data_IF_429395713382
#
_entry.id   IF_429395713382
#
_cell.length_a   1.000
_cell.length_b   1.000
_cell.length_c   1.000
_cell.angle_alpha   90.00
_cell.angle_beta   90.00
_cell.angle_gamma   90.00
#
_symmetry.space_group_name_H-M   'P 1'
#
loop_
_entity.id
_entity.type
_entity.pdbx_description
1 polymer ?
#
# COMPACT_ATOMS: atom_id res chain seq x y z
N UNK A 1 53.21 -23.92 -4.97
CA UNK A 1 52.92 -23.24 -3.94
C UNK A 1 52.44 -21.37 -5.31
N UNK A 2 51.27 -21.37 -4.83
CA UNK A 2 50.83 -20.08 -4.95
C UNK A 2 49.18 -19.91 -5.43
N UNK A 3 48.24 -20.92 -5.22
CA UNK A 3 46.77 -20.75 -5.06
C UNK A 3 46.04 -20.22 -4.31
N UNK A 4 46.61 -20.11 -3.18
CA UNK A 4 46.05 -19.72 -1.95
C UNK A 4 45.11 -18.27 -1.66
N UNK A 5 45.92 -17.33 -2.25
CA UNK A 5 46.01 -16.10 -1.83
C UNK A 5 44.96 -15.12 -2.74
N UNK A 6 44.88 -15.38 -4.47
CA UNK A 6 44.02 -14.87 -5.11
C UNK A 6 42.30 -15.30 -5.13
N UNK A 7 41.57 -16.21 -4.02
CA UNK A 7 40.93 -17.09 -3.59
C UNK A 7 40.55 -15.87 -2.28
N UNK A 8 41.42 -15.24 -0.95
CA UNK A 8 40.77 -14.50 -0.48
C UNK A 8 40.51 -13.20 -0.92
N UNK A 9 41.63 -12.41 -1.91
CA UNK A 9 41.31 -11.23 -2.43
C UNK A 9 39.59 -10.91 -3.38
N UNK A 10 39.00 -11.54 -3.16
CA UNK A 10 37.82 -12.11 -4.31
C UNK A 10 36.72 -12.24 -3.16
N UNK A 11 36.64 -12.86 -2.67
CA UNK A 11 35.83 -12.79 -1.03
C UNK A 11 35.59 -11.50 -0.51
N UNK A 12 36.80 -10.57 -0.17
CA UNK A 12 37.27 -9.65 0.32
C UNK A 12 36.28 -8.41 -0.56
N UNK A 13 36.84 -8.69 -1.67
CA UNK A 13 35.56 -7.70 -2.91
C UNK A 13 34.17 -8.02 -2.74
N UNK A 14 33.71 -9.28 -2.79
CA UNK A 14 32.48 -9.27 -2.64
C UNK A 14 31.68 -8.49 -1.40
N UNK A 15 32.23 -9.02 -0.30
CA UNK A 15 31.69 -8.55 0.50
C UNK A 15 31.93 -7.32 0.99
N UNK A 16 32.79 -6.32 0.23
CA UNK A 16 33.09 -4.52 0.06
C UNK A 16 31.79 -4.18 -0.45
N UNK A 17 31.75 -4.88 -1.90
CA UNK A 17 30.43 -4.07 -2.70
C UNK A 17 28.79 -4.86 -2.04
N UNK A 18 29.35 -5.55 -0.95
CA UNK A 18 27.63 -5.99 -0.74
C UNK A 18 27.63 -4.89 0.84
N UNK A 19 28.54 -4.57 1.51
CA UNK A 19 28.20 -3.45 2.17
C UNK A 19 28.33 -2.54 1.42
N UNK A 20 28.84 -1.88 0.53
CA UNK A 20 28.53 -0.88 0.14
C UNK A 20 27.09 -0.48 -0.83
N UNK A 21 26.92 -2.30 -1.16
CA UNK A 21 24.97 -1.96 -1.35
C UNK A 21 23.91 -1.62 -0.36
N UNK A 22 24.46 -2.25 0.97
CA UNK A 22 23.47 -1.99 2.14
C UNK A 22 23.79 -0.38 2.90
N UNK A 23 24.55 0.03 2.47
CA UNK A 23 25.21 1.21 2.74
C UNK A 23 24.36 2.21 2.24
N UNK A 24 24.33 1.99 0.77
CA UNK A 24 23.72 2.58 -0.07
C UNK A 24 22.15 2.98 -0.25
N UNK A 25 21.63 1.51 0.57
CA UNK A 25 20.14 1.03 0.35
C UNK A 25 19.78 1.55 1.71
N UNK A 26 20.70 1.62 3.04
CA UNK A 26 20.28 2.22 4.03
C UNK A 26 20.59 4.14 3.99
N UNK A 27 21.03 4.39 3.07
CA UNK A 27 21.04 5.88 2.84
C UNK A 27 20.14 6.34 1.78
N UNK A 28 19.53 5.20 1.24
CA UNK A 28 18.09 5.63 0.72
C UNK A 28 17.05 5.54 1.62
N UNK A 29 17.05 4.63 2.74
CA UNK A 29 15.64 4.45 4.16
C UNK A 29 16.02 6.10 4.28
N UNK A 30 16.68 6.61 4.29
CA UNK A 30 16.33 8.62 4.48
C UNK A 30 14.76 9.32 3.78
N UNK A 31 14.88 8.49 2.48
CA UNK A 31 13.51 9.12 1.77
C UNK A 31 12.58 8.37 1.72
N UNK A 32 12.44 7.44 2.79
CA UNK A 32 11.52 6.60 3.03
C UNK A 32 9.72 7.26 3.01
N UNK A 33 9.19 7.00 1.76
CA UNK A 33 7.94 7.61 1.42
C UNK A 33 6.97 6.59 2.62
N UNK A 34 6.11 7.62 3.87
CA UNK A 34 5.81 7.37 4.83
C UNK A 34 4.44 6.81 4.28
N UNK A 35 3.98 5.56 5.11
CA UNK A 35 2.49 5.21 4.73
C UNK A 35 1.84 5.79 6.28
N UNK A 36 0.45 5.90 5.72
CA UNK A 36 -0.88 6.40 6.80
C UNK A 36 -0.87 5.35 8.16
N UNK A 37 -0.45 4.08 8.13
CA UNK A 37 -0.32 3.19 8.98
C UNK A 37 1.49 3.67 10.12
N UNK A 38 2.30 4.26 9.38
CA UNK A 38 3.77 4.55 10.49
C UNK A 38 3.25 6.01 10.43
N UNK A 39 2.29 7.11 10.35
CA UNK A 39 2.01 8.43 10.50
C UNK A 39 1.41 8.53 11.69
N UNK A 40 2.39 9.70 12.53
CA UNK A 40 2.29 10.14 14.39
C UNK A 40 1.46 11.37 13.89
N UNK A 41 1.91 12.02 15.36
CA UNK A 41 0.77 13.52 15.14
C UNK A 41 2.10 14.02 14.83
N UNK A 42 3.24 13.74 14.83
CA UNK A 42 4.07 15.19 14.44
C UNK A 42 4.26 15.26 12.77
N UNK A 43 4.28 13.95 12.40
CA UNK A 43 4.52 12.88 10.66
C UNK A 43 3.89 12.69 10.06
N UNK A 44 3.11 13.33 9.20
CA UNK A 44 2.42 12.01 7.88
C UNK A 44 3.16 12.55 6.83
N UNK A 45 2.61 11.49 5.88
CA UNK A 45 3.23 11.41 4.25
C UNK A 45 2.97 12.73 3.77
N UNK A 46 4.46 13.10 3.13
CA UNK A 46 4.38 14.38 2.65
C UNK A 46 3.37 14.60 1.49
N UNK A 47 3.14 13.95 0.43
CA UNK A 47 2.08 13.28 -0.20
C UNK A 47 0.89 13.81 0.11
N UNK A 48 0.24 13.48 1.26
CA UNK A 48 -0.96 14.21 2.42
C UNK A 48 -0.76 15.21 2.82
N UNK A 49 0.62 15.88 3.27
CA UNK A 49 0.48 17.01 3.83
C UNK A 49 0.52 18.09 2.11
N UNK A 50 0.82 17.40 0.81
CA UNK A 50 0.20 18.11 -0.14
C UNK A 50 -1.29 18.41 -0.68
N UNK A 51 -1.73 17.28 -0.26
CA UNK A 51 -3.04 17.51 -0.37
C UNK A 51 -3.82 18.08 0.42
N UNK A 52 -3.47 18.46 1.81
CA UNK A 52 -3.57 19.10 2.64
C UNK A 52 -3.79 20.29 2.40
N UNK A 53 -2.47 20.78 1.96
CA UNK A 53 -2.10 22.31 1.88
C UNK A 53 -2.70 22.37 0.47
N UNK A 54 -3.28 22.03 -0.45
CA UNK A 54 -4.14 22.58 -1.50
C UNK A 54 -5.31 22.52 -1.18
N UNK A 55 -5.77 21.67 -0.10
CA UNK A 55 -7.44 21.54 0.52
C UNK A 55 -7.15 23.20 1.44
N UNK A 56 -6.06 23.34 1.98
CA UNK A 56 -6.24 24.15 3.13
C UNK A 56 -6.23 25.91 2.54
N UNK A 57 -6.21 25.81 1.07
CA UNK A 57 -6.76 27.31 0.42
C UNK A 57 -8.23 27.32 0.41
N UNK A 58 -8.76 26.17 0.33
CA UNK A 58 -10.38 25.93 0.35
C UNK A 58 -11.32 26.32 1.34
N UNK A 59 -12.40 26.60 1.78
CA UNK A 59 -12.99 26.17 3.22
C UNK A 59 -13.31 24.86 3.61
N UNK A 60 -12.38 24.19 4.06
CA UNK A 60 -12.90 22.86 3.81
C UNK A 60 -13.77 22.19 5.71
N UNK A 61 -14.54 21.08 4.74
CA UNK A 61 -15.25 20.09 6.11
C UNK A 61 -14.53 19.61 6.85
N UNK A 62 -14.79 18.67 8.09
CA UNK A 62 -14.25 17.42 8.26
C UNK A 62 -14.53 16.31 7.60
N UNK A 63 -15.78 16.16 7.07
CA UNK A 63 -16.50 15.28 5.48
C UNK A 63 -14.95 15.26 4.17
N UNK A 64 -14.52 16.46 4.24
CA UNK A 64 -13.66 16.93 3.00
C UNK A 64 -12.05 16.19 3.32
N UNK A 65 -11.64 16.31 4.87
CA UNK A 65 -10.44 16.21 5.17
C UNK A 65 -10.71 14.30 5.14
N UNK A 66 -11.97 14.08 5.82
CA UNK A 66 -11.32 12.35 5.77
C UNK A 66 -11.32 11.94 4.48
N UNK A 67 -12.17 12.62 3.50
CA UNK A 67 -11.81 12.27 2.00
C UNK A 67 -10.43 12.04 1.59
N UNK A 68 -10.02 13.32 1.48
CA UNK A 68 -8.40 13.48 1.82
C UNK A 68 -7.54 11.70 2.09
N UNK A 69 -7.85 11.19 3.56
CA UNK A 69 -7.47 9.98 3.96
C UNK A 69 -7.33 9.26 3.06
N UNK A 70 -8.89 8.77 2.70
CA UNK A 70 -10.02 7.72 1.63
C UNK A 70 -9.16 7.47 0.91
N UNK A 71 -9.03 8.77 -0.11
CA UNK A 71 -7.90 8.66 -1.13
C UNK A 71 -6.59 8.01 -1.48
N UNK A 72 -5.93 8.78 -0.33
CA UNK A 72 -5.23 8.76 0.07
C UNK A 72 -4.66 7.13 0.42
N UNK A 73 -5.53 6.59 1.47
CA UNK A 73 -5.56 4.63 1.23
C UNK A 73 -5.69 3.86 0.19
N UNK A 74 -6.58 4.61 -0.63
CA UNK A 74 -6.70 4.21 -2.31
C UNK A 74 -5.39 4.20 -2.87
N UNK A 75 -4.72 5.33 -2.84
CA UNK A 75 -3.12 5.13 -3.57
C UNK A 75 -2.41 3.88 -2.66
N UNK A 76 -2.51 3.87 -1.81
CA UNK A 76 -1.53 3.09 -1.20
C UNK A 76 -2.08 1.67 -1.62
N UNK A 77 -3.46 1.28 -1.78
CA UNK A 77 -3.96 -0.14 -2.16
C UNK A 77 -3.94 -0.14 -3.52
N UNK A 78 -2.94 0.75 -4.67
CA UNK A 78 -2.54 0.82 -5.68
C UNK A 78 -3.92 1.26 -6.63
N UNK A 79 -4.87 1.57 -6.35
CA UNK A 79 -5.84 2.10 -6.97
C UNK A 79 -5.26 3.43 -7.68
N UNK A 80 -5.33 3.68 -9.13
CA UNK A 80 -5.29 4.78 -9.81
C UNK A 80 -6.61 5.88 -10.26
N UNK A 81 -6.34 7.12 -9.51
CA UNK A 81 -7.53 7.71 -10.50
C UNK A 81 -7.37 7.94 -11.75
N UNK A 82 -9.21 7.80 -12.11
CA UNK A 82 -9.03 8.25 -13.12
C UNK A 82 -8.43 9.55 -14.21
N UNK A 83 -8.42 10.63 -13.44
CA UNK A 83 -7.94 12.11 -13.24
C UNK A 83 -6.42 12.13 -13.17
N UNK A 84 -5.70 10.95 -13.17
CA UNK A 84 -4.32 10.68 -12.98
C UNK A 84 -3.84 10.47 -14.75
N UNK A 85 -2.85 11.13 -14.85
CA UNK A 85 -2.54 11.23 -16.16
C UNK A 85 -0.93 10.19 -16.29
N UNK A 86 -1.01 8.92 -15.34
CA UNK A 86 0.10 8.35 -15.32
C UNK A 86 -0.09 7.07 -16.63
N UNK A 87 1.22 7.12 -17.35
CA UNK A 87 1.51 6.09 -18.32
C UNK A 87 1.92 5.04 -17.94
N UNK A 88 0.76 4.23 -17.56
CA UNK A 88 1.40 2.50 -16.94
C UNK A 88 2.09 1.79 -17.38
N UNK A 89 2.32 2.09 -18.68
CA UNK A 89 2.70 0.76 -19.87
C UNK A 89 4.67 0.63 -19.66
N UNK A 90 4.88 2.20 -19.30
CA UNK A 90 6.61 1.95 -18.64
C UNK A 90 7.04 1.45 -17.68
N UNK A 91 5.92 1.09 -16.40
CA UNK A 91 6.09 0.74 -15.30
C UNK A 91 5.42 -1.12 -15.90
N UNK A 92 6.53 -1.71 -15.88
CA UNK A 92 6.58 -2.98 -15.98
C UNK A 92 6.42 -3.22 -14.02
N UNK A 93 5.25 -3.26 -13.07
CA UNK A 93 4.99 -3.61 -12.34
C UNK A 93 5.74 -5.23 -11.79
N UNK A 94 6.24 -4.96 -10.75
CA UNK A 94 6.09 -6.36 -10.36
C UNK A 94 4.12 -6.27 -9.94
N UNK A 95 3.63 -7.00 -10.54
CA UNK A 95 2.50 -6.80 -10.30
C UNK A 95 1.69 -7.62 -9.17
N UNK A 96 2.14 -7.50 -8.03
CA UNK A 96 2.48 -8.60 -6.98
C UNK A 96 2.96 -7.40 -5.20
N UNK A 97 3.47 -6.71 -5.82
CA UNK A 97 3.25 -5.55 -4.36
C UNK A 97 1.85 -5.42 -4.75
N UNK A 98 1.40 -5.40 -3.09
CA UNK A 98 0.16 -4.61 -2.44
C UNK A 98 0.13 -3.07 -2.30
N UNK A 99 1.38 -2.76 -2.31
CA UNK A 99 1.95 -1.50 -2.22
C UNK A 99 2.71 -0.68 -3.02
N UNK A 100 2.31 0.23 -4.21
CA UNK A 100 3.66 0.35 -5.09
C UNK A 100 3.94 2.13 -5.01
N UNK A 101 4.66 2.26 -4.14
CA UNK A 101 5.15 3.90 -3.65
C UNK A 101 5.38 4.37 -4.47
N UNK A 102 5.61 4.17 -6.06
CA UNK A 102 6.12 5.32 -7.23
C UNK A 102 4.16 6.16 -7.25
N UNK A 103 3.45 5.16 -7.16
CA UNK A 103 1.87 5.22 -7.51
C UNK A 103 1.66 6.92 -6.29
N UNK A 104 2.38 7.01 -5.32
CA UNK A 104 2.39 8.13 -4.74
C UNK A 104 3.27 9.54 -5.08
N UNK A 105 4.33 9.01 -5.78
CA UNK A 105 5.13 9.56 -6.38
C UNK A 105 4.51 10.99 -7.54
N UNK A 106 3.47 9.86 -8.19
CA UNK A 106 3.05 10.75 -9.35
C UNK A 106 1.51 10.80 -9.74
N UNK A 107 1.17 10.27 -8.57
CA UNK A 107 -0.55 10.86 -8.34
C UNK A 107 -0.95 12.15 -8.15
N UNK A 108 -1.80 12.88 -8.72
CA UNK A 108 -2.76 14.24 -8.85
C UNK A 108 -4.17 13.39 -7.71
N UNK A 109 -4.05 15.07 -7.37
CA UNK A 109 -5.37 14.83 -6.96
C UNK A 109 -6.77 15.42 -7.28
N UNK A 110 -8.24 14.66 -7.45
CA UNK A 110 -8.71 14.98 -7.92
C UNK A 110 -9.02 16.37 -7.65
N UNK A 111 -9.23 17.59 -8.64
CA UNK A 111 -9.47 18.92 -8.28
C UNK A 111 -11.12 19.11 -7.35
N UNK A 112 -11.64 18.31 -7.88
CA UNK A 112 -13.36 18.25 -6.99
C UNK A 112 -13.34 17.79 -5.61
N UNK A 113 -12.23 16.75 -5.22
CA UNK A 113 -12.17 16.08 -3.84
C UNK A 113 -12.75 17.54 -2.78
N UNK A 114 -12.56 18.70 -3.28
CA UNK A 114 -12.32 20.25 -2.06
C UNK A 114 -13.79 20.52 -2.26
N UNK A 115 -14.37 20.21 -2.91
CA UNK A 115 -15.70 20.69 -3.28
C UNK A 115 -16.42 20.65 -2.06
N UNK A 116 -17.44 21.54 -1.44
CA UNK A 116 -18.19 20.89 -0.19
C UNK A 116 -19.66 20.95 -0.53
N UNK A 117 -19.78 19.38 -0.83
CA UNK A 117 -20.98 18.28 -1.55
C UNK A 117 -21.07 17.09 -0.48
N UNK A 118 -21.89 17.17 0.38
CA UNK A 118 -22.13 15.82 1.08
C UNK A 118 -21.98 14.63 0.17
N UNK A 119 -21.55 14.58 -1.05
CA UNK A 119 -21.48 13.40 -2.08
C UNK A 119 -19.80 13.73 -2.44
N UNK A 120 -19.28 12.84 -2.23
CA UNK A 120 -18.13 12.34 -3.03
C UNK A 120 -17.95 11.13 -3.74
N UNK A 121 -17.56 11.45 -5.03
CA UNK A 121 -17.53 10.63 -6.08
C UNK A 121 -16.19 10.25 -7.11
N UNK A 122 -15.41 9.01 -6.67
CA UNK A 122 -14.19 8.78 -7.12
C UNK A 122 -14.32 7.58 -8.16
N UNK A 123 -13.51 7.85 -9.33
CA UNK A 123 -13.48 6.77 -10.47
C UNK A 123 -11.34 6.63 -10.67
N UNK A 124 -11.52 5.17 -10.62
CA UNK A 124 -10.49 4.29 -10.60
C UNK A 124 -9.90 3.90 -11.58
N UNK A 125 -9.33 3.98 -12.19
CA UNK A 125 -8.76 2.84 -13.49
C UNK A 125 -8.13 1.34 -12.77
N UNK A 126 -9.03 -0.08 -13.62
CA UNK A 126 -7.93 -1.50 -13.21
C UNK A 126 -6.97 -0.80 -14.11
N UNK A 127 -5.69 -1.09 -14.18
CA UNK A 127 -4.50 -1.22 -14.54
C UNK A 127 -4.46 -2.61 -15.61
N UNK A 128 -4.91 -3.65 -15.70
CA UNK A 128 -5.01 -4.35 -16.28
C UNK A 128 -6.05 -4.66 -17.26
N UNK A 129 -7.13 -3.85 -17.19
CA UNK A 129 -8.25 -3.94 -17.79
C UNK A 129 -9.18 -2.91 -18.15
N UNK A 130 -8.86 -2.20 -19.55
CA UNK A 130 -9.36 -0.65 -19.48
C UNK A 130 -10.88 -0.55 -19.70
N UNK A 131 -11.83 -1.50 -19.66
CA UNK A 131 -12.64 -1.41 -19.47
C UNK A 131 -13.35 -1.76 -18.22
N UNK A 132 -12.84 -1.93 -17.16
CA UNK A 132 -13.22 -2.08 -16.01
C UNK A 132 -12.76 -1.28 -15.32
N UNK A 133 -13.76 -0.32 -14.32
CA UNK A 133 -13.68 0.44 -13.48
C UNK A 133 -13.84 0.75 -11.95
N UNK A 134 -13.49 1.26 -10.95
CA UNK A 134 -14.05 1.06 -9.52
C UNK A 134 -14.18 2.52 -9.06
N UNK A 135 -15.34 2.87 -8.77
CA UNK A 135 -15.87 3.63 -8.36
C UNK A 135 -16.47 3.58 -6.98
N UNK A 136 -15.72 4.74 -5.81
CA UNK A 136 -15.76 4.61 -4.81
C UNK A 136 -17.13 6.25 -4.43
N UNK A 137 -18.01 5.46 -3.82
CA UNK A 137 -19.16 6.79 -3.25
C UNK A 137 -18.80 7.08 -1.57
N UNK A 138 -18.64 8.16 -1.57
CA UNK A 138 -18.88 9.11 -0.14
C UNK A 138 -19.69 9.78 0.29
N UNK A 139 -20.45 9.00 0.81
CA UNK A 139 -21.66 10.24 1.27
C UNK A 139 -21.85 10.47 3.01
N UNK A 140 -22.09 11.72 3.43
CA UNK A 140 -21.93 12.79 4.36
C UNK A 140 -23.22 12.33 4.94
N UNK A 141 -23.84 12.05 6.34
CA UNK A 141 -24.76 11.77 6.64
C UNK A 141 -24.47 12.04 8.38
N UNK A 142 -24.68 12.97 8.63
CA UNK A 142 -24.62 13.72 9.80
C UNK A 142 -23.35 13.60 10.19
N UNK A 143 -23.08 12.82 11.49
CA UNK A 143 -21.57 12.96 12.05
C UNK A 143 -21.33 11.39 11.27
N UNK A 144 -21.98 10.93 10.18
CA UNK A 144 -20.87 9.37 9.56
C UNK A 144 -20.57 9.79 8.24
N UNK A 145 -19.56 8.98 7.62
CA UNK A 145 -19.10 8.82 6.55
C UNK A 145 -19.66 7.58 6.03
N UNK A 146 -20.74 7.30 4.77
CA UNK A 146 -20.91 5.83 4.16
C UNK A 146 -20.16 5.86 2.81
N UNK A 147 -19.30 5.10 2.94
CA UNK A 147 -18.20 4.71 2.06
C UNK A 147 -18.97 3.95 1.28
N UNK A 148 -19.14 3.77 0.13
CA UNK A 148 -19.16 2.17 -0.73
C UNK A 148 -18.26 2.21 -2.02
N UNK A 149 -17.40 0.90 -1.95
CA UNK A 149 -16.55 0.65 -3.44
C UNK A 149 -17.62 -0.64 -4.18
N UNK A 150 -17.13 0.13 -5.40
CA UNK A 150 -17.81 -0.89 -6.30
C UNK A 150 -17.04 -1.03 -7.80
N UNK A 151 -17.25 -2.19 -8.89
CA UNK A 151 -16.60 -2.15 -9.67
C UNK A 151 -17.92 -2.22 -10.82
N UNK A 152 -17.58 -1.43 -11.80
CA UNK A 152 -18.27 -1.17 -12.81
C UNK A 152 -17.99 -2.10 -14.33
N UNK A 153 -18.43 -3.07 -15.13
CA UNK A 153 -17.75 -4.03 -16.01
C UNK A 153 -19.19 -3.32 -17.15
N UNK A 154 -18.17 -3.00 -18.52
CA UNK A 154 -18.63 -2.10 -19.27
C UNK A 154 -18.88 -1.11 -19.17
N UNK A 155 -18.55 -0.03 -20.06
CA UNK A 155 -18.91 1.57 -19.68
C UNK A 155 -20.05 1.52 -20.18
N UNK A 156 -21.04 0.82 -20.41
CA UNK A 156 -22.64 0.72 -21.04
C UNK A 156 -23.53 0.34 -20.31
N UNK A 157 -22.92 -0.58 -19.27
CA UNK A 157 -24.14 -1.32 -18.79
C UNK A 157 -24.15 -0.73 -17.06
N UNK A 158 -25.50 -0.34 -16.00
CA UNK A 158 -25.41 -0.55 -15.11
C UNK A 158 -25.48 -1.73 -14.36
N UNK A 159 -24.42 -2.79 -14.84
CA UNK A 159 -24.35 -3.48 -13.96
C UNK A 159 -22.91 -3.75 -12.59
N UNK A 160 -24.13 -3.42 -11.23
CA UNK A 160 -23.35 -3.09 -10.07
C UNK A 160 -22.64 -5.23 -10.13
N UNK A 161 -21.39 -5.43 -9.89
CA UNK A 161 -21.42 -6.82 -10.00
C UNK A 161 -21.09 -6.97 -8.63
N UNK A 162 -19.79 -6.18 -8.29
CA UNK A 162 -19.38 -6.11 -6.59
C UNK A 162 -19.27 -4.67 -5.76
N UNK A 163 -19.55 -5.33 -4.65
CA UNK A 163 -19.64 -3.75 -3.63
C UNK A 163 -19.00 -3.99 -2.36
N UNK A 164 -18.35 -3.09 -1.63
CA UNK A 164 -18.18 -2.65 -0.40
C UNK A 164 -18.67 -1.94 0.09
N UNK A 165 -19.09 -1.93 1.71
CA UNK A 165 -19.65 -0.54 2.25
C UNK A 165 -19.17 -0.64 3.46
N UNK A 166 -18.22 0.74 3.98
CA UNK A 166 -18.18 0.95 5.49
C UNK A 166 -18.88 2.13 5.77
N UNK A 167 -19.08 2.25 7.37
CA UNK A 167 -19.82 3.51 8.22
C UNK A 167 -18.33 4.15 8.76
N UNK A 168 -18.39 5.29 8.74
CA UNK A 168 -17.12 5.38 9.36
C UNK A 168 -17.51 6.76 10.63
N UNK A 169 -17.39 6.91 11.81
CA UNK A 169 -17.63 8.46 12.19
C UNK A 169 -16.67 9.49 12.15
N UNK A 170 -17.12 10.37 11.70
CA UNK A 170 -16.07 11.64 11.06
C UNK A 170 -15.19 11.99 12.35
N UNK A 171 -16.29 12.78 13.39
CA UNK A 171 -15.37 12.76 14.35
C UNK A 171 -14.21 12.21 15.24
N UNK A 172 -14.11 10.61 15.05
CA UNK A 172 -13.39 10.23 15.51
C UNK A 172 -12.10 9.92 14.98
N UNK A 173 -12.21 10.08 13.71
CA UNK A 173 -10.40 10.49 12.71
C UNK A 173 -10.61 11.94 12.34
N UNK A 174 -11.47 13.10 12.10
CA UNK A 174 -11.12 14.31 12.28
C UNK A 174 -11.94 14.94 12.94
N UNK A 175 -11.37 15.49 14.26
CA UNK A 175 -11.19 16.70 15.49
C UNK A 175 -12.06 18.17 15.14
N UNK A 176 -13.25 18.28 15.30
CA UNK A 176 -13.61 19.52 14.79
C UNK A 176 -12.63 21.06 15.34
N UNK A 177 -12.03 20.60 16.39
CA UNK A 177 -11.26 21.80 17.13
C UNK A 177 -9.85 22.08 16.56
N UNK A 178 -9.13 21.26 15.91
CA UNK A 178 -8.18 21.17 15.73
C UNK A 178 -7.81 21.16 14.15
N UNK A 179 -8.64 21.67 13.00
CA UNK A 179 -8.80 22.14 11.75
C UNK A 179 -7.69 23.26 11.43
N UNK A 180 -7.12 24.18 12.59
CA UNK A 180 -6.60 25.22 12.01
C UNK A 180 -5.23 25.37 12.39
N UNK A 181 -4.61 24.76 13.19
CA UNK A 181 -3.44 24.87 13.90
C UNK A 181 -1.76 24.36 13.40
N UNK A 182 -2.37 22.57 12.87
CA UNK A 182 -1.58 22.37 12.27
C UNK A 182 -1.49 20.76 11.02
N UNK A 183 -1.23 20.68 10.19
CA UNK A 183 -2.12 19.80 9.03
C UNK A 183 -1.65 18.52 9.92
N UNK A 184 -1.07 17.98 10.79
CA UNK A 184 -1.08 16.47 11.16
C UNK A 184 -1.95 16.42 12.36
N UNK A 185 -2.00 17.81 12.97
CA UNK A 185 -3.11 17.73 14.52
C UNK A 185 -4.76 17.34 13.69
N UNK A 186 -5.11 17.65 12.46
CA UNK A 186 -6.35 17.63 11.94
C UNK A 186 -6.43 16.28 11.74
N UNK A 187 -5.53 15.29 12.13
CA UNK A 187 -6.43 13.84 12.27
C UNK A 187 -5.93 13.21 13.35
N UNK A 188 -6.74 11.94 13.60
CA UNK A 188 -6.34 10.92 15.15
C UNK A 188 -6.92 9.60 14.47
N UNK A 189 -6.05 8.70 15.32
CA UNK A 189 -6.38 6.86 14.70
C UNK A 189 -5.91 6.80 13.60
N UNK A 190 -5.01 7.41 12.57
CA UNK A 190 -4.65 6.97 11.10
C UNK A 190 -4.31 6.25 10.78
N UNK A 191 -3.73 4.96 11.48
CA UNK A 191 -3.13 3.93 11.64
C UNK A 191 -4.67 2.90 11.66
N UNK A 192 -5.71 3.28 12.32
CA UNK A 192 -6.73 2.01 12.68
C UNK A 192 -7.46 2.63 11.63
N UNK A 193 -7.78 3.67 10.97
CA UNK A 193 -8.40 4.42 9.64
C UNK A 193 -7.72 3.80 8.70
N UNK A 194 -6.28 3.77 8.59
CA UNK A 194 -6.02 2.92 7.35
C UNK A 194 -5.89 1.36 6.87
N UNK A 195 -5.92 1.04 8.64
CA UNK A 195 -6.23 -0.71 8.37
C UNK A 195 -7.92 -0.97 8.10
N UNK A 196 -8.57 -0.14 8.42
CA UNK A 196 -9.73 -0.44 8.73
C UNK A 196 -10.45 -0.44 7.13
N UNK A 197 -9.68 1.03 6.38
CA UNK A 197 -9.90 0.92 4.78
C UNK A 197 -9.48 0.41 4.05
N UNK A 198 -8.40 -0.21 4.32
CA UNK A 198 -7.46 -1.15 3.52
C UNK A 198 -7.94 -2.57 3.64
N UNK A 199 -8.54 -3.37 4.46
CA UNK A 199 -8.82 -4.90 4.52
C UNK A 199 -10.24 -4.90 4.45
N UNK A 200 -11.37 -3.17 4.85
CA UNK A 200 -12.42 -3.71 4.57
C UNK A 200 -13.23 -3.17 2.74
N UNK A 201 -12.63 -2.42 2.22
CA UNK A 201 -12.67 -1.54 0.97
C UNK A 201 -11.87 -2.46 0.15
N UNK A 202 -10.69 -1.83 0.20
CA UNK A 202 -9.80 -1.36 -1.02
C UNK A 202 -8.86 -2.67 -1.09
N UNK A 203 -8.13 -3.72 -0.49
CA UNK A 203 -7.53 -4.86 -0.88
C UNK A 203 -8.66 -5.84 -1.20
N UNK A 204 -10.25 -6.05 -0.32
CA UNK A 204 -10.85 -6.71 -0.72
C UNK A 204 -11.38 -6.61 -2.49
N UNK A 205 -11.96 -5.39 -2.55
CA UNK A 205 -12.38 -5.39 -4.26
C UNK A 205 -10.90 -5.51 -5.37
N UNK A 206 -9.97 -4.61 -5.24
CA UNK A 206 -8.61 -5.14 -5.77
C UNK A 206 -8.65 -6.51 -5.91
N UNK A 207 -8.26 -7.17 -4.82
CA UNK A 207 -8.45 -8.73 -5.07
C UNK A 207 -9.38 -9.40 -5.97
N UNK A 208 -10.23 -9.62 -5.40
CA UNK A 208 -11.37 -9.68 -6.35
C UNK A 208 -11.68 -9.21 -7.81
N UNK A 209 -10.90 -7.97 -7.95
CA UNK A 209 -11.15 -7.99 -9.64
C UNK A 209 -9.74 -9.03 -10.37
N UNK A 210 -9.17 -8.83 -9.60
CA UNK A 210 -7.51 -9.29 -9.97
C UNK A 210 -7.97 -11.28 -10.03
N UNK A 211 -8.67 -11.53 -9.30
CA UNK A 211 -9.40 -13.07 -9.31
C UNK A 211 -10.47 -13.04 -10.61
N UNK A 212 -10.90 -12.29 -11.04
CA UNK A 212 -11.72 -11.90 -12.07
C UNK A 212 -11.67 -11.85 -13.58
N UNK A 213 -10.27 -11.53 -13.38
CA UNK A 213 -9.33 -11.81 -14.17
C UNK A 213 -8.56 -13.46 -14.98
N UNK A 214 -8.46 -14.25 -14.08
CA UNK A 214 -7.88 -15.44 -13.84
C UNK A 214 -5.85 -14.87 -13.63
N UNK A 215 -5.64 -13.82 -13.59
CA UNK A 215 -4.47 -13.49 -12.97
C UNK A 215 -4.56 -13.83 -11.51
N UNK A 216 -3.55 -14.83 -11.23
CA UNK A 216 -3.02 -15.49 -9.97
C UNK A 216 -3.21 -14.13 -9.23
N UNK A 217 -4.05 -14.15 -8.20
CA UNK A 217 -3.99 -12.68 -7.67
C UNK A 217 -3.69 -13.13 -6.32
N UNK A 218 -2.54 -11.72 -6.28
CA UNK A 218 -1.39 -11.84 -5.06
C UNK A 218 -0.48 -13.21 -4.72
N UNK A 219 0.43 -12.83 -4.89
CA UNK A 219 1.89 -13.67 -4.43
C UNK A 219 1.63 -13.14 -2.79
N UNK A 220 1.08 -14.06 -2.14
CA UNK A 220 1.12 -13.91 -0.36
C UNK A 220 2.05 -14.65 -0.81
N UNK A 221 3.44 -14.32 0.19
CA UNK A 221 4.44 -15.45 0.69
C UNK A 221 3.72 -16.62 0.45
N UNK A 222 2.62 -17.07 1.20
CA UNK A 222 1.75 -18.28 1.83
C UNK A 222 1.50 -18.72 0.19
N UNK A 223 1.14 -18.30 -0.98
CA UNK A 223 0.65 -18.44 -2.01
C UNK A 223 1.78 -18.92 -3.04
N UNK A 224 3.57 -18.47 -2.92
CA UNK A 224 4.24 -18.77 -3.46
C UNK A 224 4.94 -20.47 -3.41
N UNK A 225 5.46 -21.02 -4.25
CA UNK A 225 5.66 -22.31 -4.55
C UNK A 225 6.30 -22.64 -3.75
N UNK A 226 6.49 -23.73 -2.84
CA UNK A 226 7.95 -23.32 -1.62
C UNK A 226 9.16 -23.65 -2.27
N UNK A 227 9.45 -24.22 -3.37
CA UNK A 227 10.77 -24.10 -4.10
C UNK A 227 11.48 -22.33 -4.02
N UNK A 228 10.32 -21.60 -3.98
CA UNK A 228 10.84 -19.40 -4.32
C UNK A 228 11.24 -19.72 -2.82
N UNK A 229 9.94 -19.95 -2.03
CA UNK A 229 10.39 -19.72 -0.64
C UNK A 229 11.58 -20.31 0.22
N UNK A 230 11.80 -21.29 -0.08
CA UNK A 230 12.94 -21.90 0.65
C UNK A 230 14.66 -21.10 -0.07
N UNK A 231 14.19 -20.26 -1.35
CA UNK A 231 15.09 -19.53 -2.10
C UNK A 231 15.66 -18.24 -1.00
N UNK A 232 14.22 -17.70 -1.01
CA UNK A 232 14.10 -16.49 -0.12
C UNK A 232 14.36 -16.76 2.09
N UNK A 233 13.75 -18.03 2.24
CA UNK A 233 14.82 -17.73 3.40
C UNK A 233 16.17 -18.05 3.11
N UNK A 234 16.83 -18.23 2.22
CA UNK A 234 18.44 -18.55 2.53
C UNK A 234 18.82 -17.03 3.00
N UNK A 235 18.26 -15.84 2.14
CA UNK A 235 18.60 -14.72 1.89
C UNK A 235 18.18 -13.90 3.56
N UNK A 236 17.49 -14.31 4.02
CA UNK A 236 16.82 -14.21 5.60
C UNK A 236 18.22 -14.23 6.46
N UNK A 237 18.70 -13.27 7.19
CA UNK A 237 19.34 -13.55 8.55
C UNK A 237 18.22 -14.00 9.72
N UNK A 238 19.25 -15.36 11.09
CA UNK A 238 18.18 -15.33 12.21
C UNK A 238 17.39 -14.70 12.50
N UNK A 239 17.70 -13.59 12.90
CA UNK A 239 16.02 -12.89 13.28
C UNK A 239 15.13 -12.27 12.68
N UNK A 240 15.18 -12.55 11.65
CA UNK A 240 13.80 -12.22 10.52
C UNK A 240 13.71 -13.66 10.42
N UNK A 241 14.19 -14.58 10.17
CA UNK A 241 14.16 -16.12 10.26
C UNK A 241 13.20 -16.57 11.70
N UNK A 242 13.31 -15.93 12.48
CA UNK A 242 13.11 -16.21 13.67
C UNK A 242 11.25 -15.07 14.01
N UNK A 243 11.17 -13.83 13.43
CA UNK A 243 10.07 -13.32 13.10
C UNK A 243 9.23 -13.70 12.37
N UNK A 244 9.19 -14.17 11.19
CA UNK A 244 8.60 -15.27 10.31
C UNK A 244 7.85 -16.17 10.49
N UNK A 245 8.64 -17.28 11.17
CA UNK A 245 8.29 -18.37 12.15
C UNK A 245 7.03 -17.99 12.86
N UNK A 246 7.24 -16.82 13.41
CA UNK A 246 6.00 -16.39 14.50
C UNK A 246 4.53 -15.75 13.55
N UNK A 247 4.52 -15.67 12.02
CA UNK A 247 3.29 -15.05 11.28
C UNK A 247 2.10 -15.99 11.40
N UNK A 248 3.08 -17.43 10.73
CA UNK A 248 1.40 -18.30 10.44
C UNK A 248 2.07 -19.58 10.31
N UNK A 249 1.07 -20.36 11.13
CA UNK A 249 2.09 -22.06 10.71
C UNK A 249 2.89 -22.45 9.39
N UNK A 250 1.99 -21.95 8.46
CA UNK A 250 2.56 -22.44 6.95
C UNK A 250 4.15 -22.21 7.09
N UNK A 251 4.32 -20.45 7.46
CA UNK A 251 6.22 -20.47 7.59
C UNK A 251 6.85 -20.94 8.44
N UNK A 252 6.19 -21.07 9.98
CA UNK A 252 6.54 -22.07 10.85
C UNK A 252 7.41 -23.22 10.08
N UNK A 253 6.19 -23.88 9.83
CA UNK A 253 6.39 -25.73 9.18
C UNK A 253 7.49 -25.22 8.37
N UNK A 254 7.79 -24.65 7.36
CA UNK A 254 8.97 -24.14 6.02
C UNK A 254 10.07 -23.52 7.05
N UNK A 255 10.20 -23.02 7.56
CA UNK A 255 11.42 -22.35 8.62
C UNK A 255 11.74 -23.85 9.23
N UNK A 256 11.24 -24.56 9.57
CA UNK A 256 11.49 -25.70 10.75
C UNK A 256 12.05 -26.11 9.68
N UNK A 257 11.76 -27.41 8.68
CA UNK A 257 11.89 -27.59 7.67
C UNK A 257 13.48 -27.63 6.93
N UNK A 258 13.47 -26.17 7.10
CA UNK A 258 14.45 -25.21 6.26
C UNK A 258 15.76 -25.64 7.34
N UNK A 259 15.54 -25.48 8.75
CA UNK A 259 16.92 -25.37 9.59
C UNK A 259 17.46 -26.86 9.64
N UNK A 260 16.22 -27.75 9.16
CA UNK A 260 16.65 -29.20 9.80
C UNK A 260 17.78 -29.71 8.23
N UNK A 261 17.68 -29.33 7.17
CA UNK A 261 18.20 -29.51 5.87
C UNK A 261 19.62 -28.69 6.17
N UNK A 262 19.52 -27.96 6.60
CA UNK A 262 20.76 -27.11 6.82
C UNK A 262 21.74 -27.74 7.66
N UNK A 263 20.98 -28.73 8.60
CA UNK A 263 22.14 -29.96 9.30
C UNK A 263 22.44 -30.89 8.72
N UNK A 264 21.83 -31.66 7.43
CA UNK A 264 21.99 -32.94 7.11
C UNK A 264 23.01 -32.33 5.74
N UNK A 265 23.31 -31.11 5.27
CA UNK A 265 24.63 -30.22 4.26
C UNK A 265 25.73 -30.69 5.44
N UNK A 266 26.04 -30.66 6.32
CA UNK A 266 27.20 -30.16 7.19
C UNK A 266 27.66 -31.47 7.63
N UNK A 267 26.87 -32.34 7.56
CA UNK A 267 26.82 -34.08 7.94
C UNK A 267 27.84 -35.08 6.53
#
# INVERSE_FOLDING_TARGET
MGTSQQQIDTKDKDIEVTQKFIQKELENQHDKIITLDLATLDKIPDQLYNILRVASTQNYTQFTLLNCIVLYSAYESSLIGDWCQIDLSNYTLSWCSAFNQRILEHCTFPKDICINNNLLQLTFKFTLEQSRKIVLNSLESGDFALLSIYELKDLDKTHFVQSKSITLPISRYVPFKKLCDHVPNSFRNLKELSVLLKENLFIPIRNQMYDDCAVLSCPWLNGLPDCVLVKILKYLNKKDLHSLKCTCRKQYDLCKAFASNKKRKFE
#
